data_IF_523718965200
#
_entry.id   IF_523718965200
#
_cell.length_a   1.000
_cell.length_b   1.000
_cell.length_c   1.000
_cell.angle_alpha   90.00
_cell.angle_beta   90.00
_cell.angle_gamma   90.00
#
_symmetry.space_group_name_H-M   'P 1'
#
loop_
_entity.id
_entity.type
_entity.pdbx_description
1 polymer ?
#
# COMPACT_ATOMS: atom_id res chain seq x y z
N UNK A 1 41.48 -17.95 3.05
CA UNK A 1 39.85 -17.03 2.48
C UNK A 1 38.77 -17.60 2.22
N UNK A 2 37.72 -17.47 3.75
CA UNK A 2 36.64 -18.43 4.05
C UNK A 2 35.68 -17.58 3.83
N UNK A 3 35.01 -17.82 2.65
CA UNK A 3 33.48 -17.44 2.20
C UNK A 3 32.67 -17.89 3.15
N UNK A 4 31.58 -17.40 4.04
CA UNK A 4 30.85 -17.98 4.41
C UNK A 4 29.71 -17.58 3.70
N UNK A 5 29.32 -18.78 3.08
CA UNK A 5 27.80 -19.12 2.52
C UNK A 5 26.74 -19.14 3.51
N UNK A 6 26.53 -17.60 4.48
CA UNK A 6 25.40 -17.63 4.94
C UNK A 6 24.08 -17.90 4.11
N UNK A 7 23.64 -19.55 3.59
CA UNK A 7 22.33 -19.71 3.32
C UNK A 7 21.15 -18.48 3.76
N UNK A 8 20.01 -17.76 3.39
CA UNK A 8 19.21 -17.54 3.69
C UNK A 8 18.12 -18.17 4.70
N UNK A 9 18.43 -19.55 4.72
CA UNK A 9 17.86 -20.43 6.22
C UNK A 9 18.15 -20.12 7.10
N UNK A 10 19.66 -19.67 7.69
CA UNK A 10 19.96 -19.46 8.99
C UNK A 10 19.55 -17.95 9.30
N UNK A 11 19.11 -16.98 8.60
CA UNK A 11 18.36 -15.75 8.69
C UNK A 11 17.07 -15.94 9.37
N UNK A 12 16.25 -16.94 8.29
CA UNK A 12 15.20 -16.82 8.73
C UNK A 12 14.87 -17.90 10.04
N UNK A 13 15.38 -18.56 9.89
CA UNK A 13 15.75 -19.30 11.71
C UNK A 13 15.67 -18.32 12.46
N UNK A 14 16.72 -17.46 13.05
CA UNK A 14 17.25 -16.60 13.58
C UNK A 14 15.83 -15.74 13.96
N UNK A 15 15.17 -15.41 12.82
CA UNK A 15 14.38 -14.47 12.58
C UNK A 15 13.02 -15.43 13.31
N UNK A 16 12.72 -16.48 12.81
CA UNK A 16 11.43 -17.02 13.68
C UNK A 16 11.84 -17.60 15.07
N UNK A 17 13.03 -17.50 15.40
CA UNK A 17 13.44 -17.11 16.77
C UNK A 17 12.98 -16.23 17.64
N UNK A 18 13.51 -14.78 16.93
CA UNK A 18 13.34 -13.54 17.35
C UNK A 18 11.72 -13.22 17.58
N UNK A 19 11.05 -13.46 16.90
CA UNK A 19 9.42 -14.01 16.96
C UNK A 19 9.00 -14.45 17.70
N UNK A 20 9.43 -15.51 18.37
CA UNK A 20 8.92 -16.41 19.39
C UNK A 20 9.41 -15.60 20.93
N UNK A 21 10.66 -15.10 20.78
CA UNK A 21 10.78 -14.23 22.07
C UNK A 21 9.72 -13.12 22.58
N UNK A 22 10.16 -12.19 21.50
CA UNK A 22 9.06 -11.31 21.28
C UNK A 22 7.51 -11.78 22.15
N UNK A 23 7.22 -12.59 21.41
CA UNK A 23 5.74 -13.18 21.64
C UNK A 23 5.63 -13.31 23.00
N UNK A 24 6.69 -13.84 24.25
CA UNK A 24 6.88 -14.24 25.07
C UNK A 24 6.91 -12.38 25.78
N UNK A 25 8.12 -12.33 25.43
CA UNK A 25 8.55 -11.00 26.15
C UNK A 25 7.93 -9.27 26.19
N UNK A 26 6.90 -9.66 25.07
CA UNK A 26 6.01 -8.48 24.40
C UNK A 26 5.02 -8.94 24.31
N UNK A 27 4.26 -9.28 25.38
CA UNK A 27 2.92 -9.75 24.91
C UNK A 27 1.87 -8.68 24.47
N UNK A 28 2.26 -7.44 24.79
CA UNK A 28 1.48 -6.43 24.71
C UNK A 28 1.95 -5.59 23.36
N UNK A 29 2.82 -6.23 22.59
CA UNK A 29 3.21 -5.93 21.29
C UNK A 29 1.74 -5.76 20.14
N UNK A 30 1.44 -3.97 19.81
CA UNK A 30 0.48 -3.87 19.34
C UNK A 30 0.63 -3.59 17.78
N UNK A 31 2.20 -3.09 17.13
CA UNK A 31 2.53 -2.90 16.13
C UNK A 31 4.15 -3.77 15.65
N UNK A 32 3.95 -4.15 14.72
CA UNK A 32 5.40 -4.88 13.93
C UNK A 32 5.51 -3.64 12.21
N UNK A 33 6.63 -3.62 12.20
CA UNK A 33 6.77 -3.56 10.74
C UNK A 33 8.20 -3.73 10.74
N UNK A 34 8.36 -4.54 9.62
CA UNK A 34 9.42 -5.58 8.76
C UNK A 34 9.75 -5.23 7.70
N UNK A 35 10.81 -4.50 7.52
CA UNK A 35 11.36 -3.56 6.12
C UNK A 35 12.43 -4.33 6.01
N UNK A 36 12.77 -5.54 5.66
CA UNK A 36 14.10 -6.62 5.56
C UNK A 36 13.48 -7.60 4.57
N UNK A 37 14.42 -7.87 3.18
CA UNK A 37 14.54 -8.71 2.84
C UNK A 37 14.51 -10.64 3.01
N UNK A 38 13.45 -10.76 3.41
CA UNK A 38 13.14 -12.28 3.93
C UNK A 38 12.40 -13.45 3.01
N UNK A 39 12.52 -14.34 3.12
CA UNK A 39 11.08 -14.92 2.62
C UNK A 39 9.92 -14.43 3.46
N UNK A 40 9.12 -14.26 2.68
CA UNK A 40 7.78 -14.03 3.77
C UNK A 40 7.53 -14.78 4.96
N UNK A 41 7.50 -16.49 4.38
CA UNK A 41 7.30 -17.34 4.98
C UNK A 41 7.35 -17.19 6.52
N UNK A 42 8.44 -16.35 6.72
CA UNK A 42 9.17 -16.48 7.93
C UNK A 42 8.32 -15.58 8.98
N UNK A 43 7.69 -14.72 8.91
CA UNK A 43 6.40 -14.09 9.15
C UNK A 43 5.65 -15.01 9.77
N UNK A 44 4.94 -16.22 9.17
CA UNK A 44 4.11 -17.03 9.68
C UNK A 44 3.48 -16.78 11.38
N UNK A 45 4.71 -16.86 12.36
CA UNK A 45 4.80 -16.93 13.68
C UNK A 45 4.05 -15.54 14.47
N UNK A 46 3.70 -14.72 13.54
CA UNK A 46 3.12 -13.64 13.52
C UNK A 46 1.48 -13.54 13.63
N UNK A 47 1.16 -14.61 13.17
CA UNK A 47 -0.63 -15.07 13.52
C UNK A 47 -1.12 -15.59 14.94
N UNK A 48 0.33 -15.71 15.99
CA UNK A 48 0.61 -16.47 17.53
C UNK A 48 0.09 -14.93 18.10
N UNK A 49 0.11 -13.77 17.62
CA UNK A 49 0.10 -12.56 18.38
C UNK A 49 -1.03 -12.14 18.33
N UNK A 50 -1.87 -11.62 20.16
CA UNK A 50 -3.17 -11.66 20.25
C UNK A 50 -2.97 -10.26 20.15
N UNK A 51 -2.12 -9.11 20.51
CA UNK A 51 -2.25 -7.95 20.83
C UNK A 51 -2.23 -7.23 19.90
N UNK A 52 -0.89 -7.72 18.48
CA UNK A 52 -0.93 -6.91 17.55
C UNK A 52 -2.41 -6.65 16.66
N UNK A 53 -2.46 -5.04 16.46
CA UNK A 53 -2.89 -5.05 15.53
C UNK A 53 -2.81 -3.98 13.80
N UNK A 54 -1.72 -3.70 14.27
CA UNK A 54 -0.95 -3.02 12.85
C UNK A 54 0.41 -3.92 12.40
N UNK A 55 0.17 -4.54 11.22
CA UNK A 55 1.20 -4.82 10.37
C UNK A 55 1.73 -4.37 9.08
N UNK A 56 3.35 -4.12 9.05
CA UNK A 56 3.82 -3.49 7.90
C UNK A 56 4.70 -4.52 7.80
N UNK A 57 4.51 -4.65 6.51
CA UNK A 57 5.84 -5.92 5.84
C UNK A 57 5.98 -5.81 4.54
N UNK A 58 7.80 -5.87 4.33
CA UNK A 58 8.19 -5.77 2.82
C UNK A 58 8.27 -6.85 2.15
N UNK A 59 7.03 -7.28 1.12
CA UNK A 59 6.94 -8.68 0.40
C UNK A 59 5.51 -9.44 1.37
N UNK A 60 4.87 -9.84 0.39
CA UNK A 60 3.70 -10.86 0.61
C UNK A 60 3.43 -11.86 -0.07
N UNK A 61 3.21 -13.46 0.52
CA UNK A 61 3.15 -14.39 -0.17
C UNK A 61 1.44 -15.03 0.74
N UNK A 62 1.00 -15.86 -0.11
CA UNK A 62 -0.53 -16.28 0.50
C UNK A 62 -0.24 -17.18 1.33
N UNK A 63 0.79 -17.68 1.61
CA UNK A 63 1.08 -18.50 2.81
C UNK A 63 1.36 -17.67 4.27
N UNK A 64 1.92 -16.05 4.27
CA UNK A 64 1.80 -15.17 5.22
C UNK A 64 0.15 -14.38 5.36
N UNK A 65 -0.28 -14.27 4.09
CA UNK A 65 -1.75 -13.60 4.04
C UNK A 65 -2.59 -14.65 4.79
N UNK A 66 -2.58 -16.14 4.23
CA UNK A 66 -3.33 -16.96 4.93
C UNK A 66 -3.20 -16.62 6.59
N UNK A 67 -2.03 -16.62 6.84
CA UNK A 67 -1.70 -16.95 8.09
C UNK A 67 -2.29 -15.27 9.44
N UNK A 68 -1.64 -13.99 8.23
CA UNK A 68 -2.72 -13.01 8.88
C UNK A 68 -4.12 -13.09 9.17
N UNK A 69 -4.41 -13.47 8.15
CA UNK A 69 -6.45 -13.40 7.74
C UNK A 69 -6.88 -13.87 8.97
N UNK A 70 -6.07 -15.24 9.81
CA UNK A 70 -6.90 -15.59 10.82
C UNK A 70 -6.58 -14.80 12.56
N UNK A 71 -5.89 -13.46 11.89
CA UNK A 71 -5.87 -12.61 13.35
C UNK A 71 -7.00 -11.77 13.39
N UNK A 72 -7.51 -12.48 14.71
CA UNK A 72 -9.36 -11.33 15.10
C UNK A 72 -8.59 -9.85 15.44
N UNK A 73 -7.59 -9.92 16.03
CA UNK A 73 -6.77 -8.27 16.41
C UNK A 73 -6.22 -7.53 15.41
N UNK A 74 -6.12 -7.97 14.07
CA UNK A 74 -5.27 -6.94 13.25
C UNK A 74 -6.17 -6.40 12.23
N UNK A 75 -6.14 -4.93 12.34
CA UNK A 75 -6.89 -4.07 11.85
C UNK A 75 -6.40 -3.15 10.83
N UNK A 76 -4.97 -3.16 11.05
CA UNK A 76 -4.19 -2.19 9.28
C UNK A 76 -3.74 -3.48 9.40
N UNK A 77 -3.46 -3.11 7.95
CA UNK A 77 -2.40 -4.51 7.31
C UNK A 77 -1.41 -3.31 6.10
N UNK A 78 -0.16 -3.07 5.97
CA UNK A 78 0.41 -2.58 4.65
C UNK A 78 1.49 -3.55 4.56
N UNK A 79 1.23 -3.81 3.33
CA UNK A 79 2.49 -4.95 2.49
C UNK A 79 2.50 -4.24 1.09
N UNK A 80 4.23 -4.58 0.76
CA UNK A 80 4.71 -3.85 -0.21
C UNK A 80 4.98 -5.51 -1.50
N UNK A 81 4.52 -5.35 -2.73
CA UNK A 81 3.94 -6.09 -3.36
C UNK A 81 4.98 -6.10 -4.44
N UNK A 82 6.18 -7.27 -4.69
CA UNK A 82 7.32 -7.03 -5.07
C UNK A 82 6.58 -8.07 -6.14
N UNK A 83 7.04 -8.05 -7.56
CA UNK A 83 6.79 -8.36 -8.97
C UNK A 83 7.03 -10.18 -9.20
N UNK A 84 8.60 -9.86 -8.16
CA UNK A 84 8.84 -11.07 -8.63
C UNK A 84 8.65 -12.35 -7.64
N UNK A 85 8.06 -11.88 -6.42
CA UNK A 85 7.86 -13.01 -5.54
C UNK A 85 7.05 -13.45 -5.37
N UNK A 86 5.41 -13.08 -6.24
CA UNK A 86 4.02 -13.39 -6.27
C UNK A 86 4.25 -14.27 -7.26
N UNK A 87 4.11 -16.00 -7.34
CA UNK A 87 4.21 -16.83 -8.34
C UNK A 87 2.70 -16.82 -8.58
N UNK A 88 2.35 -16.71 -9.79
CA UNK A 88 0.65 -16.68 -9.72
C UNK A 88 0.09 -17.93 -9.53
N UNK A 89 0.72 -19.08 -9.73
CA UNK A 89 0.12 -20.39 -9.44
C UNK A 89 0.01 -19.93 -7.88
N UNK A 90 0.39 -19.46 -7.24
CA UNK A 90 -0.05 -19.83 -5.77
C UNK A 90 -1.44 -18.67 -5.30
N UNK A 91 -1.85 -18.30 -6.25
CA UNK A 91 -3.00 -17.87 -5.98
C UNK A 91 -4.34 -18.14 -6.18
N UNK A 92 -4.54 -19.43 -6.72
CA UNK A 92 -5.59 -20.43 -6.35
C UNK A 92 -6.01 -20.30 -5.14
N UNK A 93 -5.68 -20.52 -4.31
CA UNK A 93 -6.36 -20.38 -2.75
C UNK A 93 -6.87 -19.59 -1.86
N UNK A 94 -7.86 -19.28 -1.99
CA UNK A 94 -8.78 -18.06 -1.24
C UNK A 94 -8.10 -18.09 -0.05
N UNK A 95 -7.99 -16.33 0.43
CA UNK A 95 -7.39 -16.20 1.89
C UNK A 95 -9.24 -15.82 2.44
N UNK A 96 -8.89 -16.45 3.49
CA UNK A 96 -10.69 -16.56 4.47
C UNK A 96 -10.08 -15.48 6.03
N UNK A 97 -10.81 -14.92 6.38
CA UNK A 97 -10.72 -14.44 7.86
C UNK A 97 -10.77 -12.88 8.75
N UNK A 98 -9.94 -12.32 7.45
CA UNK A 98 -9.71 -11.02 7.87
C UNK A 98 -11.13 -10.37 8.23
N UNK A 99 -11.28 -10.68 9.30
CA UNK A 99 -12.72 -10.26 10.09
C UNK A 99 -12.65 -9.02 10.66
N UNK A 100 -11.13 -8.39 11.25
CA UNK A 100 -11.46 -6.96 11.88
C UNK A 100 -10.34 -6.13 10.88
N UNK A 101 -10.02 -6.89 9.91
CA UNK A 101 -8.91 -5.82 9.19
C UNK A 101 -9.92 -4.63 8.22
N UNK A 102 -9.68 -3.19 8.78
CA UNK A 102 -10.18 -2.30 8.55
C UNK A 102 -9.34 -1.53 7.99
N UNK A 103 -8.46 -1.24 7.25
CA UNK A 103 -7.35 -0.42 6.99
C UNK A 103 -6.44 -1.36 5.94
N UNK A 104 -6.13 -1.07 4.85
CA UNK A 104 -5.31 -2.21 3.76
C UNK A 104 -4.36 -0.78 2.85
N UNK A 105 -2.89 -1.41 3.45
CA UNK A 105 -2.05 -0.43 2.50
C UNK A 105 -1.63 -1.74 1.65
N UNK A 106 -1.45 -1.54 0.01
CA UNK A 106 -0.72 -2.58 -0.80
C UNK A 106 0.32 -1.14 -1.61
N UNK A 107 1.40 -1.28 -1.53
CA UNK A 107 2.70 -1.22 -2.41
C UNK A 107 3.17 -1.72 -3.34
N UNK A 108 3.38 -1.26 -4.78
CA UNK A 108 4.08 -2.14 -5.70
C UNK A 108 2.79 -2.64 -6.66
N UNK A 109 2.75 -4.00 -7.10
CA UNK A 109 2.40 -4.55 -8.35
C UNK A 109 0.96 -3.95 -8.25
N UNK A 110 0.11 -3.19 -9.62
CA UNK A 110 -1.31 -3.28 -9.12
C UNK A 110 -1.77 -4.73 -9.55
N UNK A 111 -1.41 -5.45 -10.68
CA UNK A 111 -1.72 -6.88 -10.76
C UNK A 111 -1.62 -7.66 -9.79
N UNK A 112 -0.66 -8.13 -8.98
CA UNK A 112 -0.50 -8.23 -7.16
C UNK A 112 -1.69 -8.05 -6.79
N UNK A 113 -1.91 -6.97 -6.90
CA UNK A 113 -2.73 -6.30 -5.63
C UNK A 113 -4.36 -6.91 -5.69
N UNK A 114 -4.64 -6.74 -7.11
CA UNK A 114 -6.10 -7.41 -7.78
C UNK A 114 -6.04 -8.66 -7.55
N UNK A 115 -4.80 -9.68 -8.33
CA UNK A 115 -4.91 -10.97 -7.63
C UNK A 115 -5.13 -11.09 -6.23
N UNK A 116 -4.60 -10.58 -5.28
CA UNK A 116 -4.93 -10.71 -3.81
C UNK A 116 -6.32 -10.11 -3.42
N UNK A 117 -6.87 -9.29 -3.39
CA UNK A 117 -8.22 -8.66 -3.47
C UNK A 117 -9.03 -9.99 -3.96
N UNK A 118 -8.97 -10.03 -5.72
CA UNK A 118 -9.64 -11.37 -5.97
C UNK A 118 -9.48 -12.86 -4.96
N UNK A 119 -8.59 -12.75 -4.46
CA UNK A 119 -8.22 -14.46 -3.36
C UNK A 119 -8.64 -13.82 -1.89
N UNK A 120 -9.07 -12.63 -1.28
CA UNK A 120 -9.49 -12.26 0.18
C UNK A 120 -11.05 -12.51 0.32
N UNK A 121 -10.97 -13.45 0.46
CA UNK A 121 -12.95 -13.03 0.76
C UNK A 121 -12.76 -11.81 1.28
N UNK A 122 -14.31 -11.00 0.95
CA UNK A 122 -14.73 -9.66 1.23
C UNK A 122 -14.35 -9.13 2.74
N UNK A 123 -13.45 -8.03 3.14
CA UNK A 123 -13.25 -7.81 4.24
C UNK A 123 -13.93 -6.76 4.43
N UNK A 124 -13.93 -6.59 5.60
CA UNK A 124 -15.20 -4.99 6.40
C UNK A 124 -13.84 -3.70 6.38
N UNK A 125 -13.15 -3.83 5.28
CA UNK A 125 -12.64 -2.85 4.68
C UNK A 125 -12.91 -1.38 4.66
N UNK A 126 -12.77 -0.40 5.30
CA UNK A 126 -13.06 1.04 5.41
C UNK A 126 -12.27 2.13 4.61
N UNK A 127 -10.72 1.83 4.90
CA UNK A 127 -9.71 2.17 3.96
C UNK A 127 -9.14 1.48 3.32
N UNK A 128 -8.86 1.76 2.24
CA UNK A 128 -8.11 1.01 1.16
C UNK A 128 -6.86 1.89 0.51
N UNK A 129 -5.68 2.06 0.71
CA UNK A 129 -4.43 2.80 -0.14
C UNK A 129 -3.96 1.84 -0.81
N UNK A 130 -3.41 2.14 -2.13
CA UNK A 130 -2.69 1.28 -3.60
C UNK A 130 -1.78 2.44 -4.35
N UNK A 131 -0.37 2.60 -3.59
CA UNK A 131 0.70 2.96 -4.45
C UNK A 131 1.65 2.11 -5.39
N UNK A 132 1.57 2.25 -6.67
CA UNK A 132 2.25 1.94 -7.52
C UNK A 132 3.32 2.52 -7.70
N UNK A 133 4.95 1.63 -7.85
CA UNK A 133 5.76 1.75 -8.09
C UNK A 133 6.52 1.55 -9.28
N UNK A 134 5.31 1.00 -10.23
CA UNK A 134 6.17 0.72 -11.93
C UNK A 134 5.03 1.47 -12.17
N UNK A 135 5.22 2.28 -13.41
CA UNK A 135 4.56 2.66 -14.31
C UNK A 135 3.22 1.60 -14.62
N UNK A 136 1.94 2.24 -14.85
CA UNK A 136 0.46 1.55 -15.19
C UNK A 136 -0.38 1.42 -16.38
N UNK A 137 -1.17 0.61 -16.99
CA UNK A 137 -1.91 1.25 -18.12
C UNK A 137 -3.12 2.36 -17.43
N UNK A 138 -4.00 3.05 -18.40
CA UNK A 138 -5.24 2.82 -18.18
C UNK A 138 -6.37 2.14 -17.55
N UNK A 139 -6.45 0.96 -18.29
CA UNK A 139 -6.84 0.10 -18.19
C UNK A 139 -6.39 -0.78 -17.08
N UNK A 140 -5.73 -1.03 -16.48
CA UNK A 140 -4.86 -1.70 -15.79
C UNK A 140 -5.70 -0.53 -13.79
N UNK A 141 -5.48 0.65 -14.33
CA UNK A 141 -6.15 1.43 -13.37
C UNK A 141 -7.51 1.18 -13.01
N UNK A 142 -8.42 1.45 -14.18
CA UNK A 142 -9.92 0.54 -14.73
C UNK A 142 -10.44 -0.39 -14.25
N UNK A 143 -9.47 -1.18 -14.43
CA UNK A 143 -9.88 -3.31 -13.85
C UNK A 143 -9.46 -2.85 -12.63
N UNK A 144 -8.54 -1.94 -11.92
CA UNK A 144 -8.31 -2.24 -10.57
C UNK A 144 -9.59 -1.24 -9.62
N UNK A 145 -10.26 -0.22 -10.14
CA UNK A 145 -11.35 0.54 -9.41
C UNK A 145 -12.50 -0.40 -9.83
N UNK A 146 -12.75 -0.51 -11.15
CA UNK A 146 -13.70 -1.50 -11.35
C UNK A 146 -13.70 -2.42 -10.72
N UNK A 147 -13.27 -3.09 -9.74
CA UNK A 147 -13.10 -4.07 -8.84
C UNK A 147 -13.58 -4.22 -7.36
N UNK A 148 -13.20 -2.72 -6.74
CA UNK A 148 -13.90 -1.97 -5.22
C UNK A 148 -15.13 -2.27 -5.30
N UNK A 149 -15.78 -1.63 -5.97
CA UNK A 149 -17.54 -2.25 -5.43
C UNK A 149 -17.52 -3.41 -5.31
N UNK A 150 -17.43 -4.33 -6.40
CA UNK A 150 -17.67 -5.48 -6.20
C UNK A 150 -17.08 -6.23 -4.96
N UNK A 151 -15.75 -6.41 -4.82
CA UNK A 151 -15.43 -6.66 -3.52
C UNK A 151 -15.21 -6.22 -2.22
N UNK A 152 -15.51 -4.65 -2.60
CA UNK A 152 -14.91 -4.05 -1.06
C UNK A 152 -16.00 -3.17 -1.11
N UNK A 153 -17.88 -3.28 -0.74
CA UNK A 153 -18.73 -2.25 -0.82
C UNK A 153 -18.66 -1.54 0.27
N UNK A 154 -17.83 -1.40 1.01
CA UNK A 154 -18.08 -1.07 2.70
C UNK A 154 -16.87 0.23 2.73
N UNK A 155 -16.14 0.92 2.04
CA UNK A 155 -15.34 1.37 1.35
C UNK A 155 -15.46 2.90 2.09
N UNK A 156 -15.24 3.30 2.80
CA UNK A 156 -15.23 4.97 2.93
C UNK A 156 -14.01 6.09 2.42
N UNK A 157 -12.66 5.19 2.41
CA UNK A 157 -11.49 5.86 1.84
C UNK A 157 -11.38 5.04 0.83
N UNK A 158 -10.73 5.97 -0.42
CA UNK A 158 -9.56 5.40 -1.15
C UNK A 158 -8.70 6.14 -1.74
N UNK A 159 -7.30 5.47 -1.42
CA UNK A 159 -6.22 6.54 -1.71
C UNK A 159 -5.37 5.61 -2.53
N UNK A 160 -5.83 6.05 -4.12
CA UNK A 160 -4.86 5.63 -5.19
C UNK A 160 -3.91 6.45 -5.81
N UNK A 161 -2.43 6.16 -5.90
CA UNK A 161 -1.21 6.80 -6.61
C UNK A 161 -0.66 5.42 -7.22
N UNK A 162 -0.75 6.45 -8.96
CA UNK A 162 -0.16 5.54 -9.69
C UNK A 162 0.38 6.18 -10.89
N UNK A 163 2.03 5.77 -11.47
CA UNK A 163 2.54 6.21 -12.35
C UNK A 163 1.80 5.92 -13.66
N UNK A 164 1.20 6.74 -14.31
CA UNK A 164 0.89 6.10 -15.71
C UNK A 164 1.40 6.05 -17.12
N UNK A 165 1.83 4.92 -17.33
CA UNK A 165 2.38 4.99 -18.62
C UNK A 165 1.32 5.59 -19.84
N UNK A 166 2.03 6.63 -20.64
CA UNK A 166 0.94 6.99 -21.62
C UNK A 166 1.26 5.93 -23.18
N UNK A 167 -0.01 6.26 -23.46
CA UNK A 167 0.44 5.92 -24.61
C UNK A 167 -1.44 7.09 -25.53
N UNK A 168 -1.00 8.38 -25.18
CA UNK A 168 -2.40 9.26 -25.49
C UNK A 168 -1.74 10.12 -25.92
N UNK A 169 -2.84 10.40 -27.25
CA UNK A 169 -2.84 11.03 -28.06
C UNK A 169 -3.50 12.78 -27.36
N UNK A 170 -3.12 13.96 -26.78
CA UNK A 170 -3.45 15.25 -26.71
C UNK A 170 -4.99 15.32 -26.11
N UNK A 171 -4.73 15.78 -24.93
CA UNK A 171 -6.56 16.78 -23.89
C UNK A 171 -7.72 16.13 -24.28
N UNK A 172 -8.35 16.33 -24.89
CA UNK A 172 -9.94 15.68 -24.81
C UNK A 172 -10.01 14.27 -24.18
N UNK A 173 -9.23 13.72 -24.90
CA UNK A 173 -9.65 12.02 -24.69
C UNK A 173 -8.73 11.63 -23.02
N UNK A 174 -7.74 12.22 -22.66
CA UNK A 174 -6.92 12.16 -21.48
C UNK A 174 -8.04 12.52 -20.24
N UNK A 175 -9.26 13.92 -20.09
CA UNK A 175 -10.22 14.55 -19.12
C UNK A 175 -11.11 13.42 -19.18
N UNK A 176 -12.17 13.21 -20.59
CA UNK A 176 -12.79 11.64 -20.64
C UNK A 176 -12.56 10.47 -19.80
N UNK A 177 -11.21 9.76 -20.17
CA UNK A 177 -10.51 8.87 -19.85
C UNK A 177 -10.54 8.79 -18.10
N UNK A 178 -9.73 9.94 -17.66
CA UNK A 178 -10.06 10.30 -16.12
C UNK A 178 -11.46 10.21 -15.36
N UNK A 179 -12.09 10.84 -16.26
CA UNK A 179 -13.84 10.32 -15.51
C UNK A 179 -14.07 8.93 -15.89
N UNK A 180 -13.41 8.27 -17.15
CA UNK A 180 -14.29 6.95 -16.85
C UNK A 180 -13.08 5.89 -15.81
N UNK A 181 -12.21 6.37 -15.12
CA UNK A 181 -11.43 5.67 -13.99
C UNK A 181 -12.05 6.02 -12.77
N UNK A 182 -12.89 7.23 -12.67
CA UNK A 182 -13.44 7.66 -11.39
C UNK A 182 -14.79 7.18 -11.51
N UNK A 183 -15.63 6.79 -12.13
CA UNK A 183 -17.15 6.34 -12.63
C UNK A 183 -17.27 5.14 -11.71
N UNK A 184 -16.44 4.23 -11.64
CA UNK A 184 -16.82 3.00 -11.09
C UNK A 184 -16.79 3.17 -9.51
N UNK A 185 -15.89 4.19 -8.67
CA UNK A 185 -15.75 4.46 -7.59
C UNK A 185 -17.50 5.20 -7.05
N UNK A 186 -18.30 5.51 -7.90
CA UNK A 186 -19.68 6.07 -7.43
C UNK A 186 -20.86 5.16 -7.26
N UNK A 187 -20.40 3.78 -7.48
CA UNK A 187 -20.70 2.50 -7.07
C UNK A 187 -20.66 2.53 -5.39
N UNK A 188 -19.72 2.82 -5.05
CA UNK A 188 -19.12 2.74 -3.37
C UNK A 188 -20.31 3.71 -2.79
N UNK A 189 -21.43 3.55 -1.87
CA UNK A 189 -22.61 4.70 -1.36
C UNK A 189 -21.73 4.78 -0.19
N UNK A 190 -21.15 4.22 0.46
CA UNK A 190 -20.05 4.73 1.63
C UNK A 190 -19.17 5.92 1.62
N UNK A 191 -18.49 5.97 0.29
CA UNK A 191 -17.48 6.53 -0.08
C UNK A 191 -17.35 7.64 0.21
N UNK A 192 -16.69 8.60 1.31
CA UNK A 192 -16.54 9.62 2.13
C UNK A 192 -15.17 10.59 1.45
N UNK A 193 -13.89 9.33 1.52
CA UNK A 193 -13.11 10.43 0.44
C UNK A 193 -12.18 9.69 -0.49
N UNK A 194 -11.68 10.40 -1.77
CA UNK A 194 -11.00 9.15 -2.87
C UNK A 194 -10.25 10.77 -3.02
N UNK A 195 -8.51 10.15 -3.19
CA UNK A 195 -7.50 10.55 -3.37
C UNK A 195 -6.71 9.86 -4.32
N UNK A 196 -6.82 10.27 -5.26
CA UNK A 196 -6.49 9.63 -6.96
C UNK A 196 -4.96 10.71 -7.60
N UNK A 197 -4.02 10.40 -6.94
CA UNK A 197 -2.61 10.98 -8.04
C UNK A 197 -2.73 10.03 -8.87
N UNK A 198 -2.69 10.92 -10.08
CA UNK A 198 -2.26 10.26 -11.56
C UNK A 198 -0.95 11.05 -11.60
N UNK A 199 0.29 10.66 -12.08
CA UNK A 199 1.48 11.43 -12.53
C UNK A 199 1.91 11.73 -14.37
N UNK A 200 0.67 12.46 -14.40
CA UNK A 200 0.71 12.33 -16.48
C UNK A 200 1.75 12.99 -16.83
N UNK A 201 2.45 12.81 -18.16
CA UNK A 201 3.59 14.08 -18.04
C UNK A 201 2.83 15.26 -18.73
N UNK A 202 1.64 15.71 -18.61
CA UNK A 202 1.04 16.75 -18.65
C UNK A 202 -0.04 17.09 -17.91
N UNK A 203 -0.27 18.86 -18.46
CA UNK A 203 -1.21 19.49 -16.94
C UNK A 203 -2.21 18.95 -17.23
N UNK A 204 -3.26 18.53 -16.32
CA UNK A 204 -4.14 18.17 -16.11
C UNK A 204 -5.43 19.74 -15.65
N UNK A 205 -6.53 20.12 -16.39
CA UNK A 205 -7.63 21.09 -15.77
C UNK A 205 -9.01 20.58 -15.41
N UNK A 206 -9.02 20.23 -14.61
CA UNK A 206 -10.19 19.33 -13.69
C UNK A 206 -11.32 20.53 -12.81
N UNK A 207 -11.97 20.70 -12.74
CA UNK A 207 -12.77 21.56 -12.20
C UNK A 207 -14.03 21.05 -11.21
N UNK A 208 -13.98 21.39 -10.03
CA UNK A 208 -15.18 21.28 -9.06
C UNK A 208 -16.43 21.12 -10.32
N UNK A 209 -16.66 21.48 -10.85
CA UNK A 209 -17.82 21.48 -11.68
C UNK A 209 -17.75 20.11 -12.85
N UNK A 210 -16.90 19.63 -13.05
CA UNK A 210 -16.80 18.54 -13.45
C UNK A 210 -17.31 17.22 -12.60
N UNK A 211 -16.76 17.28 -11.63
CA UNK A 211 -17.04 16.85 -10.67
C UNK A 211 -18.81 16.31 -10.13
N UNK A 212 -19.29 17.57 -10.01
CA UNK A 212 -20.27 18.06 -9.86
C UNK A 212 -21.42 17.40 -10.94
N UNK A 213 -21.15 17.41 -12.65
CA UNK A 213 -21.86 16.98 -13.27
C UNK A 213 -21.88 15.69 -13.23
N UNK A 214 -21.02 14.57 -12.48
CA UNK A 214 -20.86 13.48 -12.09
C UNK A 214 -22.01 12.80 -11.33
N UNK A 215 -22.51 14.06 -10.42
CA UNK A 215 -23.12 13.38 -9.09
C UNK A 215 -22.51 13.53 -8.18
N UNK A 216 -21.11 13.58 -7.97
CA UNK A 216 -20.01 13.62 -6.56
C UNK A 216 -20.49 14.53 -5.90
N UNK A 217 -21.55 14.22 -4.77
CA UNK A 217 -21.99 15.86 -4.15
C UNK A 217 -21.75 16.12 -2.93
N UNK A 218 -20.58 14.77 -2.09
CA UNK A 218 -20.58 14.86 -0.93
C UNK A 218 -18.70 14.29 -0.74
N UNK A 219 -17.72 14.21 -1.96
CA UNK A 219 -16.45 13.40 -1.78
C UNK A 219 -15.72 14.88 -2.17
N UNK A 220 -14.69 14.45 -1.10
CA UNK A 220 -13.31 14.99 -1.44
C UNK A 220 -12.40 14.61 -2.21
N UNK A 221 -12.39 15.02 -3.30
CA UNK A 221 -11.66 15.00 -4.42
C UNK A 221 -10.62 15.41 -4.60
N UNK A 222 -8.73 15.47 -4.68
CA UNK A 222 -7.57 15.43 -4.32
C UNK A 222 -7.13 14.52 -5.72
N UNK A 223 -7.18 15.56 -6.57
CA UNK A 223 -6.52 15.02 -8.44
C UNK A 223 -5.33 15.63 -8.33
N UNK A 224 -4.35 15.58 -7.93
CA UNK A 224 -2.69 16.38 -8.19
C UNK A 224 -2.02 15.37 -9.35
N UNK A 225 -1.61 16.90 -10.22
CA UNK A 225 -0.41 16.28 -11.63
C UNK A 225 0.86 16.94 -10.79
N UNK A 226 1.52 16.13 -10.76
CA UNK A 226 3.02 16.51 -10.26
C UNK A 226 4.22 16.09 -11.28
N UNK A 227 3.96 17.21 -12.51
CA UNK A 227 4.55 17.48 -13.56
C UNK A 227 6.16 17.71 -13.05
N UNK A 228 7.20 16.82 -12.89
CA UNK A 228 8.14 16.94 -12.10
C UNK A 228 8.96 18.22 -12.96
N UNK A 229 8.94 18.99 -12.46
CA UNK A 229 10.41 20.14 -11.99
C UNK A 229 10.47 20.48 -10.22
N UNK A 230 11.81 20.04 -10.24
CA UNK A 230 12.35 19.73 -8.79
C UNK A 230 11.68 21.21 -7.78
N UNK A 231 10.63 21.34 -7.05
CA UNK A 231 10.20 22.74 -6.45
C UNK A 231 9.44 21.66 -5.42
N UNK A 232 10.00 22.40 -4.24
CA UNK A 232 9.56 22.13 -3.21
C UNK A 232 7.74 22.77 -3.26
N UNK A 233 7.16 22.12 -2.84
CA UNK A 233 5.76 22.08 -2.62
C UNK A 233 5.50 21.77 -1.02
N UNK A 234 4.89 23.03 -0.10
CA UNK A 234 4.79 23.09 0.81
C UNK A 234 3.32 22.11 0.87
N UNK A 235 3.36 21.58 1.94
CA UNK A 235 2.48 20.66 2.64
C UNK A 235 0.99 22.16 3.37
N UNK A 236 -0.22 21.79 2.83
CA UNK A 236 -1.14 22.79 3.76
C UNK A 236 -2.24 21.66 4.41
N UNK A 237 -1.77 20.91 5.72
CA UNK A 237 -2.27 20.71 6.50
C UNK A 237 -3.34 21.00 7.04
N UNK A 238 -5.02 21.11 7.19
CA UNK A 238 -6.01 21.45 8.34
C UNK A 238 -5.05 20.37 9.63
N UNK A 239 -5.40 20.74 10.77
CA UNK A 239 -5.41 19.75 12.13
C UNK A 239 -4.29 18.83 12.38
N UNK A 240 -3.23 19.11 12.19
CA UNK A 240 -2.38 18.71 14.20
C UNK A 240 -1.12 18.77 13.31
N UNK A 241 -0.55 20.18 14.17
CA UNK A 241 1.00 20.29 14.86
C UNK A 241 1.46 19.02 15.44
N UNK A 242 2.77 18.77 14.69
CA UNK A 242 3.89 17.95 15.46
C UNK A 242 5.35 18.66 14.84
N UNK A 243 5.81 19.54 16.18
CA UNK A 243 7.11 20.12 15.80
C UNK A 243 8.02 19.38 16.18
N UNK A 244 9.08 19.14 15.04
CA UNK A 244 10.52 18.84 15.04
C UNK A 244 11.27 19.87 14.65
N UNK A 245 12.22 20.04 15.54
CA UNK A 245 13.19 21.08 15.61
C UNK A 245 14.55 20.40 14.50
N UNK A 246 14.70 20.97 13.66
CA UNK A 246 15.84 21.24 12.94
C UNK A 246 17.17 21.31 13.44
N UNK A 247 18.07 20.10 13.91
CA UNK A 247 19.62 20.74 14.14
C UNK A 247 20.46 20.02 13.29
N UNK A 248 20.50 21.02 12.57
CA UNK A 248 21.61 21.30 10.98
C UNK A 248 22.79 20.31 12.21
N UNK A 249 24.17 19.43 11.73
CA UNK A 249 24.92 19.04 10.92
C UNK A 249 25.67 18.85 9.79
N UNK A 250 25.76 19.64 9.18
CA UNK A 250 26.75 20.08 7.49
C UNK A 250 28.20 18.47 8.02
N UNK A 251 28.23 17.99 7.33
CA UNK A 251 29.62 17.74 7.37
C UNK A 251 29.77 16.48 5.80
N UNK A 252 30.27 17.13 4.41
CA UNK A 252 30.86 16.72 3.43
C UNK A 252 31.89 15.63 3.51
N UNK A 253 32.13 15.08 2.05
CA UNK A 253 32.50 14.03 1.91
C UNK A 253 32.33 12.15 1.68
N UNK A 254 32.67 11.46 0.44
CA UNK A 254 32.25 10.54 0.92
C UNK A 254 31.22 9.83 -0.08
N UNK A 255 31.09 9.54 -1.29
CA UNK A 255 30.34 9.26 -1.72
C UNK A 255 30.57 7.44 -1.70
N UNK A 256 29.04 7.01 -1.46
CA UNK A 256 28.46 5.29 -1.80
C UNK A 256 27.07 5.79 -2.61
N UNK A 257 26.78 5.06 -3.58
CA UNK A 257 25.16 5.75 -3.52
C UNK A 257 24.42 4.17 -2.57
N UNK A 258 23.52 5.00 -1.93
CA UNK A 258 22.96 4.17 -1.04
C UNK A 258 21.13 3.53 -2.04
N UNK A 259 21.33 2.75 -1.74
CA UNK A 259 19.85 2.04 -2.15
C UNK A 259 18.42 2.42 -1.63
N UNK A 260 17.58 2.77 -2.17
CA UNK A 260 16.32 3.49 -1.27
C UNK A 260 16.09 2.78 -0.34
N UNK A 261 16.13 1.42 -0.42
CA UNK A 261 15.28 0.68 0.40
C UNK A 261 15.86 -0.05 2.15
N UNK A 262 16.56 1.16 2.80
CA UNK A 262 17.22 0.68 3.79
C UNK A 262 16.65 1.99 4.83
N UNK A 263 15.34 1.72 5.40
CA UNK A 263 15.36 2.57 6.76
C UNK A 263 14.98 1.18 7.93
N UNK A 264 16.17 0.99 8.96
CA UNK A 264 15.50 0.23 9.79
C UNK A 264 15.07 1.73 11.03
N UNK A 265 13.85 1.42 11.04
CA UNK A 265 13.29 1.91 12.87
C UNK A 265 12.41 0.90 13.49
N UNK A 266 13.21 0.80 14.83
CA UNK A 266 12.07 0.06 15.67
C UNK A 266 11.46 0.66 16.70
N UNK A 267 10.34 1.41 16.82
CA UNK A 267 9.72 2.18 17.63
C UNK A 267 9.06 1.24 18.90
N UNK A 268 9.87 0.89 19.99
CA UNK A 268 9.31 0.24 21.20
C UNK A 268 7.90 1.34 22.46
N UNK A 269 6.75 1.79 22.00
CA UNK A 269 6.17 2.00 23.11
C UNK A 269 5.94 1.21 23.75
#
# INVERSE_FOLDING_TARGET
MVTATGTHSEHDSAFRSLLRQLRTHAPFLQKIAINFPFDPSCLIPLSSFKSIHEVDVVGANISLLRALSVMESLTTLTIDLDVNQLNREDIVSPCYGFSSLQNLTMCGSLLCAMDILAAMSPPRLESLAMCTIRPVTVDQCRAFLELLPVRLPQLHEVNFEAPILQAFDIDVELERRIMELVEPLLDLQGLERVDIEVKPEFALSLSDGDFLAMGCNVMRWNISSDIMMWKQVYHIYYSSIKVISNNFFSNDAGGVLADPCTRVGAYVC
#
